data_IF_645865174011
#
_entry.id   IF_645865174011
#
_cell.length_a   1.000
_cell.length_b   1.000
_cell.length_c   1.000
_cell.angle_alpha   90.00
_cell.angle_beta   90.00
_cell.angle_gamma   90.00
#
_symmetry.space_group_name_H-M   'P 1'
#
loop_
_entity.id
_entity.type
_entity.pdbx_description
1 polymer ?
#
# COMPACT_ATOMS: atom_id res chain seq x y z
N UNK A 1 -10.69 -7.10 -17.59
CA UNK A 1 -10.00 -6.49 -16.21
C UNK A 1 -8.62 -7.03 -16.38
N UNK A 2 -7.84 -5.91 -16.29
CA UNK A 2 -6.48 -6.02 -16.79
C UNK A 2 -5.63 -5.57 -15.19
N UNK A 3 -6.39 -5.56 -14.30
CA UNK A 3 -5.35 -5.22 -13.05
C UNK A 3 -6.23 -5.70 -11.86
N UNK A 4 -5.77 -6.70 -11.34
CA UNK A 4 -6.48 -7.13 -9.98
C UNK A 4 -6.44 -6.03 -8.55
N UNK A 5 -6.75 -7.01 -7.76
CA UNK A 5 -7.43 -5.68 -6.69
C UNK A 5 -6.05 -5.16 -6.56
N UNK A 6 -6.45 -4.00 -5.53
CA UNK A 6 -5.48 -3.07 -4.98
C UNK A 6 -5.43 -2.79 -3.57
N UNK A 7 -4.46 -3.37 -2.98
CA UNK A 7 -4.59 -2.52 -1.11
C UNK A 7 -3.51 -0.69 -1.13
N UNK A 8 -4.74 -0.22 -0.23
CA UNK A 8 -4.67 1.09 -0.42
C UNK A 8 -3.71 1.28 1.30
N UNK A 9 -2.74 1.93 1.06
CA UNK A 9 -1.96 2.54 2.34
C UNK A 9 -2.08 3.88 3.06
N UNK A 10 -2.58 4.79 1.73
CA UNK A 10 -2.59 6.66 1.97
C UNK A 10 -2.56 7.34 0.63
N UNK A 11 -2.90 8.21 1.01
CA UNK A 11 -2.57 9.30 0.00
C UNK A 11 -2.03 10.35 -0.12
N UNK A 12 -0.97 10.85 -0.62
CA UNK A 12 -0.40 11.46 -0.49
C UNK A 12 0.09 13.00 -1.46
N UNK A 13 0.14 14.17 -1.47
CA UNK A 13 0.17 15.17 -2.27
C UNK A 13 1.48 15.01 -3.72
N UNK A 14 0.99 14.34 -4.81
CA UNK A 14 2.17 14.29 -5.93
C UNK A 14 1.41 13.69 -7.14
N UNK A 15 2.00 14.07 -8.38
CA UNK A 15 1.37 13.65 -9.34
C UNK A 15 2.58 13.04 -10.42
N UNK A 16 3.67 12.65 -9.91
CA UNK A 16 4.81 12.00 -10.19
C UNK A 16 5.04 10.07 -10.39
N UNK A 17 5.32 9.63 -11.29
CA UNK A 17 5.26 8.40 -10.92
C UNK A 17 6.02 7.83 -9.74
N UNK A 18 5.53 7.51 -8.83
CA UNK A 18 6.39 7.23 -7.82
C UNK A 18 7.21 5.16 -7.89
N UNK A 19 7.77 5.41 -7.54
CA UNK A 19 7.79 3.33 -7.68
C UNK A 19 8.26 3.32 -5.52
N UNK A 20 7.99 2.80 -4.51
CA UNK A 20 8.48 2.88 -3.19
C UNK A 20 9.42 1.62 -3.11
N UNK A 21 9.42 0.94 -4.33
CA UNK A 21 10.27 -0.49 -4.21
C UNK A 21 9.54 -1.69 -3.71
N UNK A 22 10.04 -2.74 -3.51
CA UNK A 22 9.24 -4.28 -2.79
C UNK A 22 8.87 -3.85 -1.40
N UNK A 23 8.70 -3.16 -0.58
CA UNK A 23 8.10 -2.70 0.75
C UNK A 23 8.04 -4.15 1.41
N UNK A 24 6.66 -4.68 0.93
CA UNK A 24 5.98 -5.65 1.39
C UNK A 24 6.73 -7.10 1.46
N UNK A 25 6.82 -7.84 2.38
CA UNK A 25 6.95 -9.64 2.37
C UNK A 25 6.50 -10.14 0.73
N UNK A 26 7.61 -10.83 0.03
CA UNK A 26 7.01 -11.54 -1.06
C UNK A 26 7.80 -10.60 -2.31
N UNK A 27 8.30 -9.54 -1.55
CA UNK A 27 8.88 -8.62 -2.62
C UNK A 27 7.83 -7.63 -4.14
N UNK A 28 6.72 -7.47 -3.24
CA UNK A 28 5.41 -6.70 -3.99
C UNK A 28 5.59 -5.55 -4.09
N UNK A 29 6.02 -4.83 -5.52
CA UNK A 29 5.85 -3.75 -5.33
C UNK A 29 4.59 -2.19 -4.91
N UNK A 30 5.25 -1.45 -4.17
CA UNK A 30 4.28 -0.35 -4.01
C UNK A 30 4.35 1.04 -4.80
N UNK A 31 3.66 1.32 -5.75
CA UNK A 31 3.41 2.71 -6.37
C UNK A 31 2.56 3.21 -5.91
N UNK A 32 2.38 4.92 -6.73
CA UNK A 32 1.52 5.79 -6.83
C UNK A 32 1.11 5.39 -7.78
N UNK A 33 -0.79 5.53 -7.58
CA UNK A 33 -1.64 5.64 -9.04
C UNK A 33 -2.03 6.96 -8.88
N UNK A 34 -1.70 8.04 -9.91
CA UNK A 34 -2.01 9.32 -9.80
C UNK A 34 -3.11 9.74 -10.45
N UNK A 35 -3.94 10.55 -9.87
CA UNK A 35 -4.77 11.58 -9.98
C UNK A 35 -4.85 13.19 -9.72
N UNK A 36 -4.80 13.80 -10.91
CA UNK A 36 -4.73 15.01 -10.58
C UNK A 36 -3.23 15.45 -9.54
N UNK A 37 -3.88 16.25 -8.79
CA UNK A 37 -2.27 16.96 -7.96
C UNK A 37 -2.38 15.52 -6.48
N UNK A 38 -2.90 14.40 -6.80
CA UNK A 38 -3.07 13.19 -5.44
C UNK A 38 -2.36 11.99 -5.79
N UNK A 39 -1.52 11.43 -5.12
CA UNK A 39 -1.48 9.76 -5.88
C UNK A 39 -2.12 9.06 -4.38
N UNK A 40 -2.69 8.12 -4.64
CA UNK A 40 -3.07 6.47 -3.74
C UNK A 40 -1.51 5.84 -3.61
N UNK A 41 -1.13 6.00 -2.68
CA UNK A 41 -0.10 4.83 -2.51
C UNK A 41 -0.83 3.01 -2.18
N UNK A 42 -0.44 2.44 -3.35
CA UNK A 42 -0.73 1.14 -3.46
C UNK A 42 -0.01 0.15 -3.71
N UNK A 43 -0.03 -1.27 -3.53
CA UNK A 43 0.02 -2.43 -4.37
C UNK A 43 -1.27 -3.48 -4.88
N UNK A 44 -0.11 -4.05 -5.54
CA UNK A 44 -1.15 -5.53 -6.33
C UNK A 44 -1.29 -6.40 -5.30
N UNK A 45 -2.62 -7.03 -5.37
CA UNK A 45 -2.99 -7.97 -4.18
C UNK A 45 -4.04 -9.16 -4.57
N UNK A 46 -4.05 -10.04 -4.28
CA UNK A 46 -5.36 -10.68 -4.27
C UNK A 46 -6.42 -10.70 -3.65
N UNK A 47 -8.18 -10.82 -4.27
CA UNK A 47 -8.71 -10.64 -3.73
C UNK A 47 -8.89 -11.05 -2.03
N UNK A 48 -8.76 -10.09 -0.43
CA UNK A 48 -8.09 -10.88 0.19
C UNK A 48 -9.50 -9.99 1.37
N UNK A 49 -9.97 -11.28 1.59
CA UNK A 49 -11.18 -10.96 3.43
C UNK A 49 -9.85 -11.45 4.32
N UNK A 50 -9.50 -10.22 4.93
CA UNK A 50 -8.62 -10.44 6.46
C UNK A 50 -9.30 -11.42 6.95
N UNK A 51 -10.70 -11.20 7.21
CA UNK A 51 -11.59 -12.39 8.06
C UNK A 51 -11.35 -13.83 8.69
N UNK A 52 -11.16 -14.16 6.97
CA UNK A 52 -11.05 -15.90 6.97
C UNK A 52 -9.63 -16.25 7.10
N UNK A 53 -8.55 -15.01 7.46
CA UNK A 53 -7.04 -15.65 7.65
C UNK A 53 -6.60 -15.94 9.13
N UNK A 54 -5.59 -16.55 9.30
CA UNK A 54 -5.29 -16.72 10.56
C UNK A 54 -4.60 -15.52 10.94
N UNK A 55 -4.59 -15.32 12.46
CA UNK A 55 -4.13 -14.32 13.35
C UNK A 55 -2.70 -13.96 12.92
N UNK A 56 -1.97 -15.41 12.74
CA UNK A 56 -0.50 -15.22 12.48
C UNK A 56 0.01 -14.22 10.96
N UNK A 57 -1.05 -14.55 9.79
CA UNK A 57 -0.73 -13.92 8.39
C UNK A 57 -1.43 -12.77 8.76
N UNK A 58 -2.54 -12.37 9.54
CA UNK A 58 -3.24 -10.86 9.43
C UNK A 58 -2.23 -10.08 10.33
N UNK A 59 -1.20 -10.51 11.12
CA UNK A 59 -0.53 -9.84 11.76
C UNK A 59 0.86 -9.50 11.07
N UNK A 60 1.36 -10.12 10.19
CA UNK A 60 2.53 -9.98 9.05
C UNK A 60 1.63 -8.61 8.02
N UNK A 61 0.76 -8.89 7.60
CA UNK A 61 -0.18 -7.75 6.92
C UNK A 61 -0.25 -6.86 7.36
N UNK A 62 -0.81 -6.40 8.40
CA UNK A 62 -0.52 -5.16 9.52
C UNK A 62 0.95 -4.72 9.38
N UNK A 63 1.72 -5.40 9.63
CA UNK A 63 3.12 -4.78 10.11
C UNK A 63 4.06 -4.24 8.60
N UNK A 64 3.67 -5.27 7.58
CA UNK A 64 4.00 -4.65 5.91
C UNK A 64 3.18 -3.49 5.92
N UNK A 65 1.85 -3.43 6.16
CA UNK A 65 1.20 -2.07 5.65
C UNK A 65 1.92 -0.85 7.05
N UNK A 66 2.12 -1.06 7.94
CA UNK A 66 2.91 0.30 8.79
C UNK A 66 4.30 0.59 8.38
N UNK A 67 4.86 -0.66 7.81
CA UNK A 67 6.22 -0.31 7.26
C UNK A 67 6.39 0.43 5.57
N UNK A 68 5.02 0.72 5.23
CA UNK A 68 4.97 0.73 4.02
C UNK A 68 4.44 2.30 4.18
N UNK A 69 3.71 3.05 5.12
CA UNK A 69 3.55 4.09 5.69
C UNK A 69 4.40 4.60 6.67
N UNK A 70 5.36 4.35 7.34
CA UNK A 70 6.67 4.63 7.41
C UNK A 70 7.34 5.17 6.75
N UNK A 71 7.75 4.12 5.56
CA UNK A 71 8.37 4.21 4.45
C UNK A 71 8.30 5.72 3.61
N UNK A 72 6.80 5.92 3.43
CA UNK A 72 6.58 7.00 2.18
C UNK A 72 6.49 8.25 3.36
N UNK A 73 6.19 8.15 4.83
CA UNK A 73 6.45 9.05 5.59
C UNK A 73 7.95 9.90 5.75
N UNK A 74 9.04 9.10 5.22
CA UNK A 74 10.45 9.92 5.22
C UNK A 74 10.44 10.38 3.95
N UNK A 75 9.46 10.51 3.07
CA UNK A 75 9.60 11.53 1.97
C UNK A 75 8.35 12.26 1.66
N UNK A 76 7.65 12.08 2.26
CA UNK A 76 6.30 12.47 1.38
C UNK A 76 5.56 12.68 2.63
N UNK A 77 4.76 14.09 2.87
CA UNK A 77 3.15 14.06 3.72
C UNK A 77 2.63 12.93 3.36
N UNK A 78 1.73 12.06 4.26
CA UNK A 78 0.35 11.15 4.03
C UNK A 78 -0.44 11.43 4.57
N UNK A 79 -1.72 11.52 4.45
CA UNK A 79 -3.01 10.91 5.05
C UNK A 79 -3.02 9.12 4.64
N UNK A 80 -2.39 8.29 6.02
CA UNK A 80 -2.80 7.22 6.28
C UNK A 80 -4.12 6.65 6.16
N UNK A 81 -4.27 5.33 5.61
CA UNK A 81 -5.74 4.51 5.63
C UNK A 81 -5.33 3.39 6.66
N UNK A 82 -6.41 2.93 7.29
CA UNK A 82 -6.61 2.11 8.06
C UNK A 82 -6.09 0.84 7.47
N UNK A 83 -5.63 -0.26 8.14
CA UNK A 83 -5.23 -1.39 7.36
C UNK A 83 -6.76 -2.01 7.34
N UNK A 84 -7.20 -2.77 6.73
CA UNK A 84 -7.69 -3.76 6.06
C UNK A 84 -9.22 -2.98 6.15
#
# INVERSE_FOLDING_TARGET
MKDGWKHLYGVIGASENLNFGPIRVGNQEVYALNHEELSAIVSNTPFTDYKTMTKDVVIRYLLDHQKVVESVMGSYPIIPFKFG
#
